data_IF_669540380999
#
_entry.id   IF_669540380999
#
_cell.length_a   1.000
_cell.length_b   1.000
_cell.length_c   1.000
_cell.angle_alpha   90.00
_cell.angle_beta   90.00
_cell.angle_gamma   90.00
#
_symmetry.space_group_name_H-M   'P 1'
#
loop_
_entity.id
_entity.type
_entity.pdbx_description
1 polymer ?
#
# COMPACT_ATOMS: atom_id res chain seq x y z
N UNK A 1 13.04 -5.78 -7.89
CA UNK A 1 11.98 -5.85 -8.40
C UNK A 1 11.04 -6.74 -7.87
N UNK A 2 11.76 -8.23 -7.73
CA UNK A 2 10.87 -9.80 -7.92
C UNK A 2 10.02 -9.47 -6.38
N UNK A 3 10.98 -8.92 -4.74
CA UNK A 3 10.92 -9.34 -4.00
C UNK A 3 9.41 -7.64 -3.61
N UNK A 4 9.51 -6.80 -4.35
CA UNK A 4 8.63 -5.56 -4.28
C UNK A 4 7.44 -5.72 -4.46
N UNK A 5 7.10 -6.62 -6.02
CA UNK A 5 6.12 -7.17 -6.19
C UNK A 5 5.61 -8.75 -5.36
N UNK A 6 6.11 -9.60 -4.79
CA UNK A 6 6.06 -10.33 -3.64
C UNK A 6 5.43 -9.21 -2.45
N UNK A 7 5.69 -8.52 -2.31
CA UNK A 7 4.96 -7.64 -0.82
C UNK A 7 3.98 -6.96 -1.49
N UNK A 8 4.02 -6.44 -2.95
CA UNK A 8 2.66 -5.93 -3.26
C UNK A 8 1.31 -6.90 -3.31
N UNK A 9 2.50 -8.50 -3.88
CA UNK A 9 0.72 -9.33 -3.28
C UNK A 9 0.02 -9.88 -2.25
N UNK A 10 1.19 -9.91 -1.61
CA UNK A 10 0.73 -10.00 0.42
C UNK A 10 0.17 -9.17 0.48
N UNK A 11 0.58 -7.60 0.26
CA UNK A 11 -0.42 -6.68 0.81
C UNK A 11 -1.97 -6.79 -0.10
N UNK A 12 -2.17 -6.63 -1.11
CA UNK A 12 -3.40 -6.75 -1.86
C UNK A 12 -3.95 -7.73 -1.78
N UNK A 13 -3.64 -8.90 -1.39
CA UNK A 13 -4.01 -10.34 -0.65
C UNK A 13 -5.12 -10.44 0.72
N UNK A 14 -3.60 -9.10 1.56
CA UNK A 14 -4.14 -8.85 3.09
C UNK A 14 -5.34 -7.92 3.11
N UNK A 15 -5.07 -6.92 2.02
CA UNK A 15 -6.69 -6.18 1.78
C UNK A 15 -7.66 -6.97 1.44
N UNK A 16 -7.89 -7.73 0.30
CA UNK A 16 -8.51 -8.65 -0.01
C UNK A 16 -9.63 -9.34 0.96
N UNK A 17 -8.45 -10.15 1.92
CA UNK A 17 -8.84 -10.58 3.16
C UNK A 17 -9.68 -10.05 4.23
N UNK A 18 -9.29 -8.78 4.24
CA UNK A 18 -10.12 -7.90 4.94
C UNK A 18 -11.67 -7.59 4.68
N UNK A 19 -11.12 -7.11 3.63
CA UNK A 19 -12.75 -6.73 2.34
C UNK A 19 -13.83 -8.36 2.46
N UNK A 20 -12.96 -9.41 2.20
CA UNK A 20 -14.23 -10.58 2.53
C UNK A 20 -14.43 -10.73 4.08
N UNK A 21 -13.93 -10.29 5.37
CA UNK A 21 -14.17 -10.47 6.84
C UNK A 21 -15.26 -9.45 7.32
N UNK A 22 -14.89 -8.02 6.44
CA UNK A 22 -16.02 -7.04 6.57
C UNK A 22 -17.38 -7.62 5.95
N UNK A 23 -17.74 -8.27 4.74
CA UNK A 23 -18.73 -8.89 4.15
C UNK A 23 -19.38 -9.51 5.15
N UNK A 24 -18.58 -10.72 5.63
CA UNK A 24 -18.89 -11.37 6.64
C UNK A 24 -19.68 -11.24 7.58
N UNK A 25 -18.76 -10.35 8.57
CA UNK A 25 -19.36 -9.62 9.42
C UNK A 25 -20.60 -8.87 9.43
N UNK A 26 -20.87 -8.25 8.00
CA UNK A 26 -22.38 -7.65 7.68
C UNK A 26 -23.28 -8.51 7.67
N UNK A 27 -23.11 -9.86 6.62
CA UNK A 27 -24.23 -10.75 6.54
C UNK A 27 -24.11 -11.80 7.75
N UNK A 28 -23.20 -12.15 9.06
CA UNK A 28 -23.52 -12.40 10.54
C UNK A 28 -24.48 -11.03 10.80
N UNK A 29 -24.47 -10.14 10.90
CA UNK A 29 -25.10 -9.12 11.74
C UNK A 29 -26.78 -8.78 11.15
N UNK A 30 -26.94 -8.94 9.93
CA UNK A 30 -27.78 -8.97 9.32
C UNK A 30 -28.62 -10.53 9.59
N UNK A 31 -28.33 -11.45 9.69
CA UNK A 31 -28.66 -12.68 9.98
C UNK A 31 -29.37 -12.80 11.49
N UNK A 32 -28.64 -12.51 12.32
CA UNK A 32 -28.55 -12.19 13.74
C UNK A 32 -29.76 -11.13 13.87
N UNK A 33 -30.03 -10.14 13.42
CA UNK A 33 -31.24 -9.55 13.05
C UNK A 33 -32.57 -10.75 12.68
N UNK A 34 -32.51 -11.00 11.96
CA UNK A 34 -33.68 -11.93 11.39
C UNK A 34 -34.05 -12.94 12.35
N UNK A 35 -33.04 -13.12 12.73
CA UNK A 35 -33.33 -14.53 13.83
C UNK A 35 -33.91 -13.55 15.24
N UNK A 36 -33.52 -12.77 15.30
CA UNK A 36 -34.59 -11.30 16.33
C UNK A 36 -36.21 -11.25 16.12
N UNK A 37 -35.64 -11.09 14.70
CA UNK A 37 -37.15 -10.48 14.37
C UNK A 37 -38.02 -11.78 14.41
N UNK A 38 -37.49 -13.21 13.92
CA UNK A 38 -38.06 -14.60 14.21
C UNK A 38 -38.81 -14.91 15.60
N UNK A 39 -37.79 -15.02 16.47
CA UNK A 39 -38.16 -15.30 17.80
C UNK A 39 -39.26 -14.33 18.65
N UNK A 40 -39.21 -12.88 18.44
CA UNK A 40 -39.75 -12.33 18.73
C UNK A 40 -41.33 -12.41 18.02
N UNK A 41 -41.50 -12.91 16.79
CA UNK A 41 -43.22 -13.50 15.98
C UNK A 41 -43.46 -14.52 16.92
N UNK A 42 -42.15 -15.20 16.94
CA UNK A 42 -43.09 -17.06 17.55
C UNK A 42 -42.74 -16.81 19.02
N UNK A 43 -42.57 -16.06 19.52
CA UNK A 43 -42.88 -15.69 20.98
C UNK A 43 -44.27 -15.67 21.04
N UNK A 44 -44.61 -14.33 20.28
CA UNK A 44 -46.04 -13.61 20.26
C UNK A 44 -47.24 -14.71 19.66
N UNK A 45 -47.11 -15.76 18.57
CA UNK A 45 -47.78 -17.00 18.26
C UNK A 45 -48.04 -18.16 19.56
N UNK A 46 -46.54 -18.19 19.88
CA UNK A 46 -46.69 -19.10 21.55
C UNK A 46 -47.70 -18.55 22.39
N UNK A 47 -47.40 -17.46 23.31
CA UNK A 47 -48.46 -16.56 24.10
C UNK A 47 -49.79 -16.81 23.40
N UNK A 48 -50.07 -16.53 22.44
CA UNK A 48 -51.28 -16.65 21.40
C UNK A 48 -51.77 -18.16 21.99
N UNK A 49 -51.34 -19.03 21.03
CA UNK A 49 -51.69 -20.40 21.30
C UNK A 49 -52.35 -20.71 22.44
N UNK A 50 -51.51 -20.33 23.68
CA UNK A 50 -51.15 -21.09 24.90
C UNK A 50 -52.77 -20.12 25.75
N UNK A 51 -52.98 -19.13 25.17
CA UNK A 51 -54.10 -18.07 25.72
C UNK A 51 -55.30 -18.16 25.04
N UNK A 52 -55.28 -18.82 24.18
CA UNK A 52 -56.40 -18.75 22.77
C UNK A 52 -56.24 -19.91 22.18
N UNK A 53 -56.71 -21.51 22.77
CA UNK A 53 -56.85 -22.26 21.91
C UNK A 53 -57.56 -22.54 21.01
N UNK A 54 -58.62 -21.90 20.38
CA UNK A 54 -59.55 -21.88 19.21
C UNK A 54 -59.17 -21.55 18.40
N UNK A 55 -58.07 -20.69 18.22
CA UNK A 55 -57.63 -20.23 16.96
C UNK A 55 -56.56 -20.72 15.78
N UNK A 56 -57.59 -21.07 14.60
CA UNK A 56 -56.83 -22.22 14.34
C UNK A 56 -54.79 -21.73 13.59
N UNK A 57 -54.35 -23.02 13.20
CA UNK A 57 -52.73 -22.31 13.01
C UNK A 57 -52.99 -21.99 11.77
N UNK A 58 -53.67 -22.56 10.76
CA UNK A 58 -53.65 -22.44 9.56
C UNK A 58 -54.07 -20.50 8.78
N UNK A 59 -55.23 -20.05 9.93
CA UNK A 59 -55.38 -18.35 9.96
C UNK A 59 -54.46 -17.55 10.20
N UNK A 60 -53.70 -18.10 11.51
CA UNK A 60 -52.28 -17.32 11.94
C UNK A 60 -51.40 -17.13 11.00
N UNK A 61 -50.74 -18.27 10.15
CA UNK A 61 -49.73 -18.55 8.93
C UNK A 61 -50.57 -17.83 7.50
N UNK A 62 -51.70 -17.95 7.73
CA UNK A 62 -52.31 -17.02 6.71
C UNK A 62 -52.50 -15.56 6.76
N UNK A 63 -52.28 -15.27 7.88
CA UNK A 63 -51.93 -13.63 8.39
C UNK A 63 -50.51 -13.15 8.50
N UNK A 64 -50.28 -14.28 8.80
CA UNK A 64 -48.39 -13.61 8.46
C UNK A 64 -47.72 -13.62 6.87
N UNK A 65 -48.48 -14.61 6.20
CA UNK A 65 -48.12 -14.12 4.76
C UNK A 65 -48.58 -13.28 3.67
N UNK A 66 -49.58 -12.70 4.37
CA UNK A 66 -50.22 -11.34 3.42
C UNK A 66 -49.46 -10.64 3.74
N UNK A 67 -49.40 -9.41 2.88
CA UNK A 67 -48.73 -8.23 3.28
C UNK A 67 -49.46 -7.19 4.03
N UNK A 68 -49.58 -6.75 4.77
CA UNK A 68 -50.40 -5.46 5.62
C UNK A 68 -50.46 -4.35 5.12
N UNK A 69 -52.22 -3.94 4.31
CA UNK A 69 -52.21 -2.46 4.06
C UNK A 69 -51.66 -1.50 5.27
N UNK A 70 -51.20 -0.21 4.14
CA UNK A 70 -51.02 1.26 5.09
C UNK A 70 -51.98 1.60 6.14
N UNK A 71 -53.39 1.00 5.30
CA UNK A 71 -54.57 1.38 6.50
C UNK A 71 -53.93 0.06 8.26
N UNK A 72 -54.49 -0.85 7.69
CA UNK A 72 -54.07 -1.53 9.02
C UNK A 72 -52.84 -1.24 9.51
N UNK A 73 -51.42 -1.44 9.07
CA UNK A 73 -50.61 -0.48 9.47
C UNK A 73 -50.73 0.64 10.64
N UNK A 74 -51.14 1.40 10.22
CA UNK A 74 -51.34 2.49 10.84
C UNK A 74 -52.45 1.99 12.09
N UNK A 75 -53.53 1.27 11.77
CA UNK A 75 -54.04 1.50 13.03
C UNK A 75 -53.37 0.34 13.91
N UNK A 76 -53.01 -0.31 13.55
CA UNK A 76 -51.56 -0.96 14.53
C UNK A 76 -50.70 -0.37 15.22
N UNK A 77 -50.48 0.73 14.51
CA UNK A 77 -49.23 1.69 15.35
C UNK A 77 -50.24 2.58 16.45
N UNK A 78 -50.98 2.90 16.01
CA UNK A 78 -51.94 4.11 17.06
C UNK A 78 -52.38 3.51 17.67
N UNK A 79 -52.90 1.57 17.72
CA UNK A 79 -53.03 0.52 18.76
C UNK A 79 -51.75 0.43 19.46
N UNK A 80 -50.35 0.16 19.35
CA UNK A 80 -49.67 -0.04 19.96
C UNK A 80 -49.29 1.20 20.89
N UNK A 81 -49.06 2.31 20.06
CA UNK A 81 -48.94 3.53 20.68
C UNK A 81 -49.65 4.20 22.32
N UNK A 82 -50.92 3.63 22.26
CA UNK A 82 -51.97 3.39 23.25
C UNK A 82 -51.43 2.63 24.42
N UNK A 83 -50.94 1.75 24.16
CA UNK A 83 -50.33 0.63 25.01
C UNK A 83 -48.99 1.22 25.30
N UNK A 84 -48.46 2.46 25.22
CA UNK A 84 -46.97 2.94 25.46
C UNK A 84 -46.07 2.24 24.54
N UNK A 85 -46.78 1.47 23.38
CA UNK A 85 -45.10 0.35 22.74
C UNK A 85 -44.75 1.28 21.29
N UNK A 86 -43.92 2.04 21.40
CA UNK A 86 -43.32 3.06 20.36
C UNK A 86 -42.54 2.10 19.91
N UNK A 87 -42.31 2.23 18.44
CA UNK A 87 -40.82 1.69 18.05
C UNK A 87 -39.70 1.72 18.59
N UNK A 88 -39.51 2.83 19.10
CA UNK A 88 -38.14 3.42 19.90
C UNK A 88 -37.97 2.42 21.07
N UNK A 89 -38.87 1.62 21.52
CA UNK A 89 -39.23 1.45 23.48
C UNK A 89 -39.35 -0.10 23.17
N UNK A 90 -39.28 -0.53 21.89
CA UNK A 90 -39.13 -2.29 22.07
C UNK A 90 -38.14 -2.79 22.38
N UNK A 91 -37.71 -3.67 22.98
CA UNK A 91 -36.67 -4.51 22.91
C UNK A 91 -36.03 -5.39 21.80
N UNK A 92 -37.16 -5.38 20.65
CA UNK A 92 -36.25 -5.96 19.56
C UNK A 92 -35.98 -5.04 18.81
N UNK A 93 -36.49 -3.70 18.61
CA UNK A 93 -35.69 -2.45 17.97
C UNK A 93 -34.68 -1.84 18.61
N UNK A 94 -34.54 -1.86 19.74
CA UNK A 94 -33.27 -1.45 20.44
C UNK A 94 -32.14 -2.64 20.11
N UNK A 95 -32.02 -3.84 20.06
CA UNK A 95 -31.43 -4.62 19.94
C UNK A 95 -31.21 -4.87 18.29
N UNK A 96 -32.12 -4.37 17.42
CA UNK A 96 -31.51 -4.86 15.82
C UNK A 96 -31.14 -3.12 15.70
N UNK A 97 -31.71 -2.01 16.16
CA UNK A 97 -30.60 -0.76 15.95
C UNK A 97 -29.49 -0.87 16.71
N UNK A 98 -29.09 -1.05 17.67
CA UNK A 98 -27.51 -1.09 18.37
C UNK A 98 -26.83 -2.57 16.93
N UNK A 99 -26.95 -3.70 16.80
CA UNK A 99 -26.66 -4.15 16.12
C UNK A 99 -26.76 -3.32 14.39
N UNK A 100 -26.97 -3.10 13.80
CA UNK A 100 -27.33 -2.33 12.74
C UNK A 100 -26.08 -1.37 12.84
N UNK A 101 -26.21 -0.07 13.70
CA UNK A 101 -24.88 0.68 13.99
C UNK A 101 -23.81 0.12 14.19
N UNK A 102 -23.85 -0.67 14.67
CA UNK A 102 -22.15 -1.73 14.87
C UNK A 102 -21.74 -2.17 14.29
N UNK A 103 -22.75 -2.87 12.97
CA UNK A 103 -22.11 -3.84 12.07
C UNK A 103 -21.68 -2.12 10.73
N UNK A 104 -22.86 -1.28 10.50
CA UNK A 104 -22.10 0.08 10.11
C UNK A 104 -20.95 0.55 10.45
N UNK A 105 -20.58 0.82 11.39
CA UNK A 105 -19.56 1.31 12.51
C UNK A 105 -17.89 0.37 11.80
N UNK A 106 -18.13 -0.82 12.11
CA UNK A 106 -17.12 -1.83 11.76
C UNK A 106 -17.07 -1.50 10.39
N UNK A 107 -17.85 -1.55 9.16
CA UNK A 107 -17.80 -1.36 7.77
C UNK A 107 -17.05 -0.33 7.95
N UNK A 108 -17.70 0.84 8.29
CA UNK A 108 -16.79 2.29 8.26
C UNK A 108 -15.28 2.20 8.18
N UNK A 109 -15.56 2.06 9.84
CA UNK A 109 -13.88 1.59 9.93
C UNK A 109 -12.82 0.72 8.81
N UNK A 110 -13.32 -0.14 8.36
CA UNK A 110 -12.62 -1.13 7.50
C UNK A 110 -12.31 -0.25 6.22
N UNK A 111 -13.24 0.41 5.86
CA UNK A 111 -13.24 1.14 4.54
C UNK A 111 -12.10 1.96 4.83
N UNK A 112 -11.93 2.71 5.91
CA UNK A 112 -11.11 3.77 6.48
C UNK A 112 -9.48 2.90 6.44
N UNK A 113 -9.66 1.81 7.11
CA UNK A 113 -8.31 1.24 7.04
C UNK A 113 -7.90 1.19 5.39
N UNK A 114 -8.71 0.15 4.98
CA UNK A 114 -8.32 -0.07 3.27
C UNK A 114 -8.01 1.29 2.21
N UNK A 115 -8.72 2.29 2.61
CA UNK A 115 -8.16 3.40 1.88
C UNK A 115 -6.53 3.58 2.40
N UNK A 116 -6.56 3.71 3.81
CA UNK A 116 -5.49 4.48 4.31
C UNK A 116 -4.32 3.32 3.72
N UNK A 117 -4.83 1.95 3.85
CA UNK A 117 -3.55 0.61 3.56
C UNK A 117 -3.18 1.50 1.61
N UNK A 118 -4.13 1.82 0.82
CA UNK A 118 -3.99 1.75 -0.47
C UNK A 118 -3.09 3.42 -0.77
N UNK A 119 -3.46 4.58 -0.07
CA UNK A 119 -2.59 5.39 -0.03
C UNK A 119 -1.24 5.41 0.57
N UNK A 120 -0.98 4.59 1.99
CA UNK A 120 0.81 4.28 2.25
C UNK A 120 1.26 3.64 0.98
N UNK A 121 0.63 2.42 0.37
CA UNK A 121 1.05 1.91 -0.79
C UNK A 121 1.83 3.01 -2.00
N UNK A 122 0.95 3.68 -2.38
CA UNK A 122 1.09 4.40 -3.37
C UNK A 122 2.14 5.12 -3.32
N UNK A 123 2.06 6.30 -1.63
CA UNK A 123 3.41 6.83 -1.53
C UNK A 123 4.92 5.60 -1.53
N UNK A 124 4.36 4.84 -0.55
CA UNK A 124 5.77 3.64 -0.81
C UNK A 124 6.49 3.51 -2.49
N UNK A 125 5.30 3.30 -3.02
CA UNK A 125 5.75 3.04 -4.63
C UNK A 125 6.19 4.47 -5.48
N UNK A 126 5.35 5.66 -5.43
CA UNK A 126 6.43 6.77 -5.59
C UNK A 126 7.52 6.88 -5.39
N UNK A 127 7.65 6.58 -3.77
CA UNK A 127 9.04 6.72 -3.45
C UNK A 127 10.14 5.66 -3.53
N UNK A 128 9.85 4.72 -4.09
CA UNK A 128 11.03 3.78 -4.72
C UNK A 128 11.28 3.80 -6.11
N UNK A 129 10.18 4.65 -6.65
CA UNK A 129 10.33 4.54 -8.50
C UNK A 129 11.18 6.11 -8.84
N UNK A 130 11.32 6.41 -6.95
CA UNK A 130 11.86 8.32 -7.18
C UNK A 130 13.30 7.93 -7.16
N UNK A 131 13.53 6.87 -5.97
CA UNK A 131 15.03 6.61 -5.51
C UNK A 131 15.82 5.66 -6.50
N UNK A 132 15.20 5.00 -7.26
CA UNK A 132 15.57 3.90 -8.66
C UNK A 132 15.60 5.12 -9.90
N UNK A 133 14.90 5.71 -10.37
CA UNK A 133 15.16 6.82 -11.18
C UNK A 133 16.58 7.76 -10.67
N UNK A 134 16.59 8.44 -9.74
CA UNK A 134 17.84 9.09 -9.14
C UNK A 134 19.16 8.39 -8.93
N UNK A 135 19.03 7.17 -9.04
CA UNK A 135 20.19 5.91 -9.27
C UNK A 135 20.60 5.72 -10.81
N UNK A 136 19.76 5.54 -11.14
CA UNK A 136 19.98 5.48 -12.84
C UNK A 136 20.70 6.66 -13.50
N UNK A 137 20.01 8.14 -13.44
CA UNK A 137 20.83 9.27 -13.03
C UNK A 137 22.15 9.46 -12.96
N UNK A 138 22.57 8.91 -11.51
CA UNK A 138 24.06 8.79 -11.04
C UNK A 138 24.35 8.13 -12.10
N UNK A 139 24.22 6.58 -12.17
CA UNK A 139 24.87 6.03 -12.95
C UNK A 139 25.19 6.20 -14.27
N UNK A 140 23.97 6.91 -15.17
CA UNK A 140 24.55 7.35 -16.72
C UNK A 140 25.84 8.72 -16.43
N UNK A 141 25.71 9.56 -15.30
CA UNK A 141 26.34 10.74 -15.57
C UNK A 141 28.07 10.11 -15.18
N UNK A 142 28.28 9.00 -14.55
CA UNK A 142 29.67 8.30 -14.02
C UNK A 142 29.72 7.86 -15.90
N UNK A 143 28.31 7.03 -16.09
CA UNK A 143 29.34 6.64 -17.49
C UNK A 143 29.76 7.71 -19.02
N UNK A 144 29.20 8.88 -18.76
CA UNK A 144 29.73 9.83 -19.12
C UNK A 144 30.67 10.29 -18.95
N UNK A 145 31.34 9.91 -18.18
CA UNK A 145 33.16 10.27 -17.74
C UNK A 145 32.93 11.29 -16.19
N UNK A 146 31.64 11.86 -15.93
CA UNK A 146 31.59 12.64 -14.81
C UNK A 146 31.25 11.63 -13.53
N UNK A 147 32.57 11.91 -12.59
CA UNK A 147 33.10 11.37 -11.52
C UNK A 147 32.55 12.20 -10.47
N UNK A 148 31.96 13.48 -10.53
CA UNK A 148 31.89 14.53 -9.34
C UNK A 148 30.57 14.18 -8.26
N UNK A 149 31.17 13.74 -7.35
CA UNK A 149 30.61 13.27 -6.17
C UNK A 149 29.79 14.06 -5.39
N UNK A 150 28.22 14.46 -5.36
CA UNK A 150 27.52 14.94 -4.16
C UNK A 150 27.55 14.11 -3.22
N UNK A 151 28.21 14.32 -2.32
CA UNK A 151 28.53 13.70 -1.10
C UNK A 151 27.40 13.27 -0.14
N UNK A 152 26.11 14.65 -0.31
CA UNK A 152 25.18 15.02 0.55
C UNK A 152 24.10 13.62 -0.40
N UNK A 153 24.02 13.50 -1.72
CA UNK A 153 22.53 13.48 -2.57
C UNK A 153 22.67 11.87 -2.10
N UNK A 154 23.98 11.23 -2.56
CA UNK A 154 23.67 9.86 -1.58
C UNK A 154 23.86 9.07 -0.53
N UNK A 155 24.19 9.87 0.42
CA UNK A 155 24.08 10.12 2.03
C UNK A 155 22.24 9.48 2.49
N UNK A 156 21.25 10.25 1.91
CA UNK A 156 20.20 10.44 2.47
C UNK A 156 19.35 8.86 1.67
N UNK A 157 20.30 8.00 0.70
CA UNK A 157 20.37 7.12 0.47
C UNK A 157 21.10 5.51 0.39
N UNK A 158 22.05 5.94 1.58
CA UNK A 158 22.56 4.85 2.54
C UNK A 158 22.18 3.67 2.79
N UNK A 159 20.84 3.70 3.09
CA UNK A 159 19.90 2.33 3.02
C UNK A 159 19.98 1.32 2.03
N UNK A 160 20.18 1.58 1.05
CA UNK A 160 20.23 0.66 -0.30
C UNK A 160 22.06 0.33 -0.31
N UNK A 161 22.42 -1.02 -0.47
CA UNK A 161 23.85 -1.95 -0.77
C UNK A 161 24.18 -1.87 -1.78
N UNK A 162 23.09 -1.11 -3.09
CA UNK A 162 23.51 -1.10 -4.19
C UNK A 162 23.91 0.34 -4.33
N UNK A 163 23.67 1.55 -3.89
CA UNK A 163 23.82 2.68 -3.84
C UNK A 163 25.28 2.81 -3.33
N UNK A 164 25.58 2.06 -2.20
CA UNK A 164 26.86 2.00 -1.69
C UNK A 164 28.20 1.75 -2.65
N UNK A 165 27.57 0.31 -3.24
CA UNK A 165 28.87 -0.31 -4.44
C UNK A 165 28.78 0.69 -5.56
N UNK A 166 27.42 1.22 -5.70
CA UNK A 166 28.22 2.30 -7.00
C UNK A 166 28.56 3.47 -6.64
N UNK A 167 28.87 3.54 -5.23
CA UNK A 167 29.61 4.74 -4.70
C UNK A 167 31.28 4.27 -4.64
N UNK A 168 31.85 3.25 -4.09
CA UNK A 168 32.77 2.46 -3.99
C UNK A 168 33.54 2.21 -5.61
N UNK A 169 32.24 1.90 -6.53
CA UNK A 169 32.82 1.41 -8.12
C UNK A 169 33.04 2.54 -8.53
N UNK A 170 32.40 3.80 -7.82
CA UNK A 170 32.40 5.25 -8.84
C UNK A 170 34.29 5.81 -8.22
N UNK A 171 34.62 5.66 -6.68
CA UNK A 171 35.84 6.09 -6.76
C UNK A 171 36.81 5.39 -7.25
N UNK A 172 36.28 4.10 -7.34
CA UNK A 172 37.43 2.93 -8.33
C UNK A 172 37.52 3.68 -9.42
N UNK A 173 36.59 3.73 -10.12
CA UNK A 173 36.94 4.46 -11.40
C UNK A 173 37.47 5.65 -11.70
N UNK A 174 37.38 6.70 -10.80
CA UNK A 174 37.85 8.28 -10.70
C UNK A 174 39.37 7.76 -10.15
N UNK A 175 39.92 6.98 -9.36
CA UNK A 175 41.43 6.57 -8.88
C UNK A 175 41.94 6.23 -10.34
N UNK A 176 41.49 5.12 -11.08
CA UNK A 176 41.78 4.46 -11.89
C UNK A 176 42.11 5.36 -13.31
N UNK A 177 41.30 6.33 -13.53
CA UNK A 177 41.41 7.97 -14.54
C UNK A 177 42.52 8.98 -13.79
N UNK A 178 42.38 9.15 -12.93
CA UNK A 178 43.61 9.52 -12.48
C UNK A 178 45.07 9.12 -12.35
N UNK A 179 45.06 7.95 -12.35
CA UNK A 179 46.43 7.06 -12.69
C UNK A 179 46.86 6.99 -13.89
N UNK A 180 46.01 7.09 -14.39
CA UNK A 180 46.15 7.18 -16.29
C UNK A 180 46.06 8.05 -17.11
N UNK A 181 46.10 8.98 -15.90
CA UNK A 181 46.51 10.24 -16.66
C UNK A 181 47.63 10.93 -16.29
N UNK A 182 48.16 10.31 -14.55
CA UNK A 182 49.19 10.50 -14.41
C UNK A 182 50.60 9.48 -15.04
N UNK A 183 50.05 8.25 -15.16
CA UNK A 183 51.06 7.90 -16.08
C UNK A 183 50.88 7.94 -17.58
N UNK A 184 50.62 8.74 -18.26
CA UNK A 184 50.13 9.50 -19.79
C UNK A 184 51.42 10.86 -19.69
N UNK A 185 51.26 11.22 -18.34
CA UNK A 185 52.42 12.38 -18.35
C UNK A 185 53.80 11.67 -17.93
N UNK A 186 53.97 11.21 -17.11
CA UNK A 186 54.84 10.03 -16.99
C UNK A 186 55.79 9.97 -18.14
N UNK A 187 54.75 8.78 -19.07
CA UNK A 187 55.44 8.46 -20.27
C UNK A 187 56.06 9.80 -21.43
N UNK A 188 54.80 10.79 -21.70
CA UNK A 188 55.34 12.08 -21.98
C UNK A 188 56.43 12.62 -21.80
N UNK A 189 56.56 12.73 -20.21
CA UNK A 189 58.45 13.15 -20.27
C UNK A 189 59.46 12.58 -19.98
N UNK A 190 59.31 11.02 -19.97
CA UNK A 190 60.23 10.22 -19.92
C UNK A 190 60.71 10.45 -21.73
N UNK A 191 59.36 10.61 -22.66
CA UNK A 191 59.76 10.20 -24.10
C UNK A 191 60.51 11.44 -24.23
N UNK A 192 60.30 12.89 -23.71
CA UNK A 192 60.91 14.15 -23.69
C UNK A 192 62.65 13.96 -23.47
N UNK A 193 63.02 13.04 -22.07
CA UNK A 193 63.85 12.94 -21.81
C UNK A 193 64.59 12.02 -22.23
N UNK A 194 64.15 10.98 -23.17
CA UNK A 194 64.93 10.19 -24.17
C UNK A 194 65.33 11.15 -25.34
N UNK A 195 64.38 12.13 -26.27
CA UNK A 195 64.32 12.75 -27.35
C UNK A 195 65.54 13.68 -26.37
N UNK A 196 65.47 14.26 -25.46
CA UNK A 196 67.07 15.31 -25.50
C UNK A 196 68.03 14.79 -24.95
N UNK A 197 68.13 13.37 -24.78
CA UNK A 197 69.36 12.49 -24.37
C UNK A 197 69.67 12.06 -26.27
N UNK A 198 69.20 12.11 -26.98
CA UNK A 198 69.48 11.77 -28.29
C UNK A 198 70.27 13.26 -28.94
N UNK A 199 69.26 14.25 -28.92
CA UNK A 199 69.39 15.29 -29.65
C UNK A 199 71.11 15.59 -29.20
N UNK A 200 71.10 15.80 -28.02
CA UNK A 200 72.78 16.01 -27.53
C UNK A 200 73.72 15.49 -28.88
N UNK A 201 74.00 14.45 -27.94
CA UNK A 201 75.01 13.40 -28.73
C UNK A 201 75.52 13.67 -30.31
N UNK A 202 74.11 13.65 -30.93
CA UNK A 202 73.88 14.20 -32.42
C UNK A 202 74.24 15.40 -32.70
N UNK A 203 73.64 16.25 -32.28
CA UNK A 203 73.79 17.97 -32.89
C UNK A 203 75.65 18.04 -32.21
N UNK A 204 76.07 17.23 -31.27
CA UNK A 204 77.53 17.05 -31.25
C UNK A 204 78.71 16.60 -32.76
N UNK A 205 78.01 15.41 -32.70
CA UNK A 205 78.44 14.88 -33.72
C UNK A 205 78.51 15.63 -35.16
N UNK A 206 77.12 16.12 -35.81
CA UNK A 206 77.01 17.37 -36.73
C UNK A 206 77.93 18.23 -36.39
N UNK A 207 78.62 18.93 -35.53
CA UNK A 207 79.43 20.13 -35.03
C UNK A 207 80.32 19.82 -35.36
N UNK A 208 80.80 18.02 -35.09
CA UNK A 208 82.10 18.16 -35.74
C UNK A 208 82.27 17.42 -36.83
N UNK A 209 81.69 17.17 -37.59
CA UNK A 209 81.31 16.84 -39.10
C UNK A 209 81.49 18.62 -39.87
N UNK A 210 81.10 19.15 -39.37
CA UNK A 210 81.01 20.85 -40.15
C UNK A 210 82.55 21.45 -39.71
N UNK A 211 82.95 21.35 -39.06
CA UNK A 211 84.32 21.85 -38.10
C UNK A 211 85.73 20.78 -38.82
N UNK A 212 85.49 20.12 -40.05
CA UNK A 212 86.60 19.46 -40.93
C UNK A 212 86.04 19.94 -42.48
#
# INVERSE_FOLDING_TARGET
MRTSVKFCLVLMMMCLSFVLLSVAVVENGLSAVKQADYEAVASVIAAVQEKYPEVSEQDIIAILNHATTSSQKKAADDMLKKYGITPEQTVVQSNREANVRMTLMIAGVGLLFSVSVLVFFWLFVRYKVRQECRLTRYLSRINAGSFELPKEKLTEDKSSVLSDEIYKTTLMLREKSEQSHRDKIALKDSLTDISHQLKTPLTSMLIMLDNI
#
